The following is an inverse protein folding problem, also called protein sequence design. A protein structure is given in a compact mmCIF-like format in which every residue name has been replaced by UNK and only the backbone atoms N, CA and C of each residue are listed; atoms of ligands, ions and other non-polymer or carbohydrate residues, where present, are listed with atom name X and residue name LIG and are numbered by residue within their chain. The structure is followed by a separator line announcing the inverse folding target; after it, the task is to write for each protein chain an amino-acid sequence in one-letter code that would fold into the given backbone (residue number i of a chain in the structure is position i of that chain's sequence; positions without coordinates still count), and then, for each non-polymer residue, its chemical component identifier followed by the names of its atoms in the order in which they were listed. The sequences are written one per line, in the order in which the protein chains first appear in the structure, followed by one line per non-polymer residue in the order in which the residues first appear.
data_IF_312022653894
#
_entry.id   IF_312022653894
#
_cell.length_a   1.000
_cell.length_b   1.000
_cell.length_c   1.000
_cell.angle_alpha   90.00
_cell.angle_beta   90.00
_cell.angle_gamma   90.00
#
_symmetry.space_group_name_H-M   'P 1'
#
loop_
_entity.id
_entity.type
_entity.pdbx_description
1 polymer ?
#
# COMPACT_ATOMS: atom_id res chain seq x y z
N UNK A 1 4.21 11.54 -19.27
CA UNK A 1 4.43 13.12 -18.96
C UNK A 1 5.10 12.64 -17.53
N UNK A 2 5.18 11.88 -16.96
CA UNK A 2 5.71 11.70 -15.60
C UNK A 2 7.61 11.29 -15.73
N UNK A 3 7.70 10.11 -16.54
CA UNK A 3 8.88 10.31 -16.99
C UNK A 3 9.74 11.14 -17.74
N UNK A 4 9.15 12.12 -18.23
CA UNK A 4 10.21 13.47 -18.92
C UNK A 4 10.20 14.41 -17.71
N UNK A 5 9.46 14.47 -16.76
CA UNK A 5 9.42 15.44 -15.45
C UNK A 5 10.42 14.87 -14.49
N UNK A 6 10.54 13.62 -14.38
CA UNK A 6 11.29 12.56 -13.77
C UNK A 6 12.85 13.06 -14.21
N UNK A 7 12.84 12.71 -15.05
CA UNK A 7 14.13 12.98 -15.75
C UNK A 7 14.64 14.85 -16.43
N UNK A 8 13.77 15.27 -16.11
CA UNK A 8 14.06 17.07 -16.09
C UNK A 8 14.09 17.32 -14.67
N UNK A 9 13.63 16.55 -13.77
CA UNK A 9 14.19 17.45 -12.38
C UNK A 9 15.15 16.19 -11.85
N UNK A 10 15.31 14.79 -12.06
CA UNK A 10 16.12 14.09 -11.43
C UNK A 10 17.28 13.55 -12.17
N UNK A 11 17.18 14.30 -13.61
CA UNK A 11 18.69 13.92 -14.48
C UNK A 11 19.94 13.72 -13.86
N UNK A 12 20.90 13.26 -14.32
CA UNK A 12 21.81 12.56 -13.42
C UNK A 12 22.71 13.88 -12.93
N UNK A 13 23.30 14.37 -11.52
CA UNK A 13 23.93 15.06 -11.16
C UNK A 13 24.78 15.68 -12.27
N UNK A 14 25.19 16.99 -13.15
CA UNK A 14 26.08 16.97 -13.91
C UNK A 14 27.84 16.73 -13.04
N UNK A 15 28.31 15.18 -13.12
CA UNK A 15 29.63 15.02 -12.34
C UNK A 15 30.61 16.15 -12.95
N UNK A 16 30.48 16.45 -13.89
CA UNK A 16 31.69 17.77 -14.16
C UNK A 16 31.73 18.92 -13.17
N UNK A 17 30.47 19.07 -12.32
CA UNK A 17 30.50 20.75 -11.81
C UNK A 17 31.09 20.37 -10.59
N UNK A 18 31.12 18.96 -10.13
CA UNK A 18 31.33 18.82 -8.70
C UNK A 18 33.19 18.55 -8.68
N UNK A 19 33.64 18.15 -9.58
CA UNK A 19 35.02 18.29 -9.74
C UNK A 19 35.54 19.23 -9.84
N UNK A 20 34.91 20.72 -10.47
CA UNK A 20 35.70 22.17 -10.48
C UNK A 20 35.12 22.55 -9.19
N UNK A 21 34.07 22.77 -8.25
CA UNK A 21 34.35 22.96 -6.61
C UNK A 21 35.61 22.73 -5.98
N UNK A 22 35.79 21.54 -6.07
CA UNK A 22 36.77 20.75 -5.07
C UNK A 22 37.91 20.63 -5.22
N UNK A 23 38.76 20.87 -6.20
CA UNK A 23 39.90 20.69 -7.01
C UNK A 23 40.67 22.09 -6.96
N UNK A 24 41.29 22.50 -5.91
CA UNK A 24 42.49 23.50 -5.94
C UNK A 24 44.13 22.45 -6.83
N UNK A 25 44.11 23.00 -7.69
CA UNK A 25 45.11 22.66 -8.30
C UNK A 25 46.37 21.26 -8.54
N UNK A 26 46.15 19.93 -9.36
CA UNK A 26 47.30 19.73 -8.79
C UNK A 26 48.54 19.66 -8.67
N UNK A 27 49.32 19.43 -7.47
CA UNK A 27 50.51 19.13 -7.21
C UNK A 27 50.72 18.42 -5.52
N UNK A 28 50.13 18.44 -5.10
CA UNK A 28 50.55 17.86 -4.00
C UNK A 28 50.42 16.44 -3.78
N UNK A 29 50.71 15.39 -3.91
CA UNK A 29 51.10 13.58 -3.14
C UNK A 29 50.96 14.17 -2.27
N UNK A 30 49.37 13.86 -1.06
CA UNK A 30 50.03 12.99 0.03
C UNK A 30 48.07 12.37 0.36
N UNK A 31 48.44 11.28 1.11
CA UNK A 31 47.80 10.19 0.92
C UNK A 31 46.31 10.41 2.05
N UNK A 32 46.80 11.81 2.44
CA UNK A 32 45.84 12.38 3.55
C UNK A 32 44.51 13.02 3.71
N UNK A 33 44.12 13.44 2.34
CA UNK A 33 43.01 14.19 2.02
C UNK A 33 42.17 13.29 1.91
N UNK A 34 40.86 12.67 3.10
CA UNK A 34 40.00 12.26 3.27
C UNK A 34 38.80 13.35 3.74
N UNK A 35 38.75 14.50 2.35
CA UNK A 35 37.97 15.75 2.86
C UNK A 35 36.91 15.37 4.03
N UNK A 36 37.03 15.82 4.89
CA UNK A 36 36.19 15.76 6.10
C UNK A 36 34.85 15.83 6.11
N UNK A 37 34.66 14.46 5.94
CA UNK A 37 33.40 13.79 6.33
C UNK A 37 31.82 14.80 6.23
N UNK A 38 32.31 16.38 6.90
CA UNK A 38 30.83 16.80 7.19
C UNK A 38 30.87 17.79 5.93
N UNK A 39 31.88 18.41 5.38
CA UNK A 39 31.71 19.28 4.20
C UNK A 39 31.28 18.64 3.12
N UNK A 40 31.48 17.07 2.46
CA UNK A 40 31.08 16.37 2.00
C UNK A 40 29.53 16.32 2.22
N UNK A 41 29.07 15.87 3.77
CA UNK A 41 27.63 16.27 3.97
C UNK A 41 26.44 17.62 3.91
N UNK A 42 27.98 18.33 4.31
CA UNK A 42 27.09 19.79 3.59
C UNK A 42 26.60 20.48 2.18
N UNK A 43 27.47 20.17 1.72
CA UNK A 43 27.70 20.15 -0.26
C UNK A 43 25.84 19.25 -0.63
N UNK A 44 25.86 18.21 -0.30
CA UNK A 44 24.95 17.39 -0.23
C UNK A 44 23.90 17.84 0.29
N UNK A 45 23.43 17.99 1.46
CA UNK A 45 22.76 18.80 2.08
C UNK A 45 22.31 20.30 1.08
N UNK A 46 22.73 20.77 0.89
CA UNK A 46 22.32 22.25 0.38
C UNK A 46 21.89 22.19 -1.29
N UNK A 47 22.60 20.49 -1.52
CA UNK A 47 21.81 20.18 -2.88
C UNK A 47 20.93 19.52 -2.84
N UNK A 48 20.61 18.52 -2.30
CA UNK A 48 18.96 18.12 -1.99
C UNK A 48 18.00 18.89 -1.42
N UNK A 49 18.89 19.69 -0.09
CA UNK A 49 17.85 20.87 -0.17
C UNK A 49 16.86 22.06 -1.29
N UNK A 50 18.09 22.34 -2.04
CA UNK A 50 17.77 23.43 -3.04
C UNK A 50 16.63 22.79 -4.19
N UNK A 51 17.06 21.43 -4.42
CA UNK A 51 15.66 20.74 -5.43
C UNK A 51 14.49 20.18 -4.32
N UNK A 52 14.92 19.96 -3.33
CA UNK A 52 13.26 19.65 -2.87
C UNK A 52 12.63 21.35 -2.88
N UNK A 53 13.48 21.98 -2.34
CA UNK A 53 12.17 23.47 -2.40
C UNK A 53 11.99 24.20 -3.54
N UNK A 54 12.47 23.53 -4.66
CA UNK A 54 11.52 23.39 -5.92
C UNK A 54 10.24 22.70 -6.54
N UNK A 55 10.72 21.44 -6.00
CA UNK A 55 10.26 20.50 -6.53
C UNK A 55 8.77 19.98 -5.88
N UNK A 56 8.91 20.37 -4.14
CA UNK A 56 8.03 20.05 -3.61
C UNK A 56 6.36 21.02 -3.85
N UNK A 57 6.87 22.51 -4.17
CA UNK A 57 6.00 23.37 -4.33
C UNK A 57 5.08 23.00 -5.99
N UNK A 58 6.09 22.80 -6.63
CA UNK A 58 5.14 22.64 -8.03
C UNK A 58 4.30 21.34 -8.03
N UNK A 59 4.69 19.83 -7.10
CA UNK A 59 4.34 19.18 -7.21
C UNK A 59 2.60 19.29 -6.57
N UNK A 60 2.68 20.15 -5.20
CA UNK A 60 1.72 20.23 -4.11
C UNK A 60 0.89 21.40 -5.33
N UNK A 61 1.07 22.44 -5.97
CA UNK A 61 -0.07 23.12 -6.89
C UNK A 61 -0.06 21.69 -7.57
N UNK A 62 0.44 20.84 -8.14
CA UNK A 62 0.11 19.73 -9.53
C UNK A 62 -1.25 19.15 -8.69
N UNK A 63 -1.21 17.90 -7.63
CA UNK A 63 -2.07 17.93 -7.27
C UNK A 63 -3.14 18.59 -6.44
N UNK A 64 -3.05 19.94 -6.41
CA UNK A 64 -3.92 21.02 -5.72
C UNK A 64 -4.74 21.02 -6.77
N UNK A 65 -4.26 21.19 -8.44
CA UNK A 65 -5.24 21.37 -9.18
C UNK A 65 -5.33 20.21 -9.72
N UNK A 66 -5.60 19.02 -9.41
CA UNK A 66 -6.33 18.08 -9.89
C UNK A 66 -7.41 17.27 -9.32
N UNK A 67 -7.35 17.83 -7.81
CA UNK A 67 -8.27 17.77 -6.65
C UNK A 67 -9.33 18.79 -7.03
N UNK A 68 -8.85 19.86 -7.09
CA UNK A 68 -9.61 21.02 -7.49
C UNK A 68 -10.11 21.46 -8.67
N UNK A 69 -10.65 19.71 -9.83
CA UNK A 69 -10.92 19.96 -10.68
C UNK A 69 -11.83 20.92 -11.29
N UNK A 70 -11.60 21.81 -12.33
CA UNK A 70 -12.58 22.82 -12.60
C UNK A 70 -13.76 22.59 -12.84
N UNK A 71 -14.68 21.39 -13.38
CA UNK A 71 -15.63 21.28 -13.06
C UNK A 71 -16.63 20.78 -11.80
N UNK A 72 -16.12 21.26 -11.17
CA UNK A 72 -16.65 21.28 -9.35
C UNK A 72 -17.30 22.42 -9.12
N UNK A 73 -18.31 22.44 -8.07
CA UNK A 73 -19.37 23.72 -7.58
C UNK A 73 -17.78 24.38 -7.13
N UNK A 74 -18.22 26.34 -6.90
CA UNK A 74 -16.86 26.61 -6.24
C UNK A 74 -17.13 26.15 -4.95
N UNK A 75 -18.12 26.21 -3.78
CA UNK A 75 -18.26 25.84 -2.87
C UNK A 75 -17.73 24.41 -2.10
N UNK A 76 -17.38 23.16 -3.32
CA UNK A 76 -16.61 21.97 -2.90
C UNK A 76 -14.94 22.62 -2.84
N UNK A 77 -14.61 23.35 -4.16
CA UNK A 77 -13.36 23.78 -4.55
C UNK A 77 -12.70 24.49 -3.51
N UNK A 78 -13.38 25.37 -2.71
CA UNK A 78 -13.01 26.20 -1.27
C UNK A 78 -12.86 25.34 -0.33
N UNK A 79 -13.85 24.18 -0.08
CA UNK A 79 -13.44 23.33 1.25
C UNK A 79 -11.83 22.32 0.43
N UNK A 80 -12.01 21.75 -0.48
CA UNK A 80 -10.50 21.22 -0.82
C UNK A 80 -9.56 22.24 -0.72
N UNK A 81 -9.23 23.26 -1.23
CA UNK A 81 -8.37 24.22 -1.12
C UNK A 81 -7.90 24.56 0.42
N UNK A 82 -8.97 24.62 1.19
CA UNK A 82 -8.89 24.76 2.40
C UNK A 82 -7.95 23.85 3.65
N UNK A 83 -8.78 22.52 2.87
CA UNK A 83 -8.04 21.31 3.35
C UNK A 83 -6.82 21.29 3.45
N UNK A 84 -6.75 21.54 2.04
CA UNK A 84 -5.24 21.33 1.32
C UNK A 84 -4.12 22.42 1.89
N UNK A 85 -4.46 23.18 2.13
CA UNK A 85 -3.18 24.50 3.26
C UNK A 85 -2.73 23.59 4.38
N UNK A 86 -3.92 23.33 4.92
CA UNK A 86 -3.86 22.42 6.66
C UNK A 86 -3.30 21.72 6.11
N UNK A 87 -3.28 20.05 5.07
CA UNK A 87 -2.28 19.16 4.96
C UNK A 87 -0.99 18.94 4.41
N UNK A 88 -0.79 19.91 3.80
CA UNK A 88 -0.16 19.76 2.53
C UNK A 88 1.36 20.24 3.52
N UNK A 89 1.57 21.00 4.38
CA UNK A 89 2.99 21.43 4.90
C UNK A 89 3.05 20.11 5.92
N UNK A 90 2.08 19.46 6.26
CA UNK A 90 2.66 17.80 7.23
C UNK A 90 3.61 16.73 5.99
N UNK A 91 2.54 16.99 4.87
CA UNK A 91 2.84 15.74 3.85
C UNK A 91 4.39 16.42 3.10
N UNK A 92 4.61 17.39 3.12
CA UNK A 92 5.74 18.00 2.62
C UNK A 92 6.80 17.77 3.72
N UNK A 93 6.49 18.14 4.64
CA UNK A 93 7.82 17.71 5.85
C UNK A 93 8.07 16.19 5.80
N UNK A 94 6.86 15.42 5.95
CA UNK A 94 6.98 13.82 5.51
C UNK A 94 7.77 13.34 4.45
N UNK A 95 7.42 13.57 3.17
CA UNK A 95 8.10 13.37 2.06
C UNK A 95 9.99 14.10 1.80
N UNK A 96 10.17 15.38 2.47
CA UNK A 96 11.00 15.83 2.75
C UNK A 96 12.03 15.37 3.16
N UNK A 97 11.58 14.70 4.71
CA UNK A 97 12.33 13.33 6.03
C UNK A 97 12.52 12.02 4.94
N UNK A 98 11.89 11.92 4.36
CA UNK A 98 11.90 10.25 3.51
C UNK A 98 13.30 10.70 2.48
N UNK A 99 13.07 11.32 1.77
CA UNK A 99 14.13 11.63 0.70
C UNK A 99 15.44 12.31 1.28
N UNK A 100 15.13 12.91 2.40
CA UNK A 100 17.06 13.08 3.17
C UNK A 100 17.58 11.73 3.36
N UNK A 101 16.62 10.72 4.44
CA UNK A 101 17.23 9.40 4.49
C UNK A 101 17.50 8.37 3.45
N UNK A 102 16.76 8.83 2.51
CA UNK A 102 17.30 7.69 0.92
C UNK A 102 18.18 8.44 0.50
N UNK A 103 18.41 9.64 0.39
CA UNK A 103 19.94 10.50 0.21
C UNK A 103 20.83 10.25 1.15
N UNK A 104 20.61 9.65 2.24
CA UNK A 104 21.95 9.12 3.48
C UNK A 104 22.08 10.48 4.37
N UNK A 105 21.38 12.10 3.57
CA UNK A 105 21.47 13.29 4.24
C UNK A 105 21.15 13.11 5.61
N UNK A 106 20.39 12.02 6.46
CA UNK A 106 19.76 11.90 7.55
C UNK A 106 20.18 10.29 8.18
N UNK A 107 20.61 10.35 9.37
CA UNK A 107 21.13 9.14 9.81
C UNK A 107 19.51 8.28 10.43
N UNK A 108 19.48 6.98 10.66
CA UNK A 108 18.62 6.42 10.77
C UNK A 108 18.35 6.51 12.45
N UNK A 109 19.17 6.93 13.06
CA UNK A 109 19.11 7.67 14.56
C UNK A 109 18.08 8.73 14.19
N UNK A 110 18.11 9.83 13.29
CA UNK A 110 17.27 10.84 13.52
C UNK A 110 16.08 10.46 13.31
N UNK A 111 15.71 9.28 12.52
CA UNK A 111 13.88 8.81 11.90
C UNK A 111 13.36 8.82 13.08
N UNK A 112 13.82 7.93 14.45
CA UNK A 112 13.40 7.63 15.82
C UNK A 112 13.01 8.81 16.47
N UNK A 113 13.58 10.35 16.37
CA UNK A 113 13.23 11.64 16.95
C UNK A 113 12.25 11.71 16.13
N UNK A 114 11.79 11.76 14.83
CA UNK A 114 11.12 11.85 13.62
C UNK A 114 9.93 11.20 13.62
N UNK A 115 9.63 10.10 13.83
CA UNK A 115 8.77 9.49 14.48
C UNK A 115 7.82 9.09 15.66
N UNK A 116 8.59 9.83 16.61
CA UNK A 116 7.71 10.62 17.81
C UNK A 116 7.19 11.87 17.99
N UNK A 117 7.78 12.87 16.63
CA UNK A 117 7.29 13.73 16.68
C UNK A 117 5.67 13.64 15.59
N UNK A 118 5.40 12.66 14.76
CA UNK A 118 4.54 12.22 13.94
C UNK A 118 3.18 11.60 15.17
N UNK A 119 3.98 10.92 16.42
CA UNK A 119 2.81 10.25 17.27
C UNK A 119 1.80 11.22 17.50
N UNK A 120 2.49 12.56 17.81
CA UNK A 120 1.48 13.87 18.13
C UNK A 120 0.43 13.89 17.09
N UNK A 121 0.27 13.17 16.11
CA UNK A 121 -0.97 13.75 15.35
C UNK A 121 -2.26 13.54 16.43
N UNK A 122 -3.42 14.50 16.48
CA UNK A 122 -3.87 14.48 17.76
C UNK A 122 -5.35 13.16 17.35
N UNK A 123 -4.91 12.53 18.81
CA UNK A 123 -5.65 11.03 19.05
C UNK A 123 -6.92 10.92 18.93
N UNK A 124 -7.37 12.30 18.59
CA UNK A 124 -9.37 12.80 19.11
C UNK A 124 -9.50 12.66 17.13
N UNK A 125 -10.26 11.76 16.90
CA UNK A 125 -10.97 11.15 15.85
C UNK A 125 -11.51 12.13 15.14
N UNK A 126 -11.59 12.90 14.46
CA UNK A 126 -12.25 13.59 13.61
C UNK A 126 -14.12 13.60 14.29
N UNK A 127 -14.30 15.14 14.53
CA UNK A 127 -15.78 14.96 15.83
C UNK A 127 -16.86 14.26 14.65
N UNK A 128 -16.44 13.94 13.60
CA UNK A 128 -17.69 13.29 12.22
C UNK A 128 -18.22 11.84 12.61
N UNK A 129 -16.91 11.45 13.50
CA UNK A 129 -16.54 9.88 13.94
C UNK A 129 -17.64 8.99 15.00
N UNK A 130 -18.99 8.74 14.62
CA UNK A 130 -19.50 8.38 15.60
C UNK A 130 -18.72 7.58 16.94
N UNK A 131 -18.84 7.86 17.93
CA UNK A 131 -18.87 7.58 19.13
C UNK A 131 -19.24 6.01 19.46
N UNK A 132 -18.44 5.08 19.26
CA UNK A 132 -19.18 3.74 19.18
C UNK A 132 -19.44 3.12 20.66
N UNK A 133 -19.64 4.00 21.80
CA UNK A 133 -19.43 4.03 23.29
C UNK A 133 -21.25 3.23 23.79
N UNK A 134 -22.48 3.53 22.90
CA UNK A 134 -23.78 2.77 23.46
C UNK A 134 -24.25 2.35 21.99
N UNK A 135 -23.55 1.06 21.65
CA UNK A 135 -25.11 -0.11 21.33
C UNK A 135 -24.90 -0.96 22.26
N UNK A 136 -26.31 -1.07 23.50
CA UNK A 136 -26.62 -2.04 24.30
C UNK A 136 -27.24 -3.61 23.21
N UNK A 137 -26.71 -3.89 22.50
CA UNK A 137 -27.27 -5.26 22.03
C UNK A 137 -26.26 -6.00 21.52
N UNK A 138 -24.66 -5.86 21.79
CA UNK A 138 -23.54 -6.41 21.27
C UNK A 138 -23.55 -7.53 21.72
N UNK A 139 -23.89 -8.08 22.49
CA UNK A 139 -23.45 -9.08 23.12
C UNK A 139 -24.62 -10.56 22.71
N UNK A 140 -25.53 -10.63 22.19
CA UNK A 140 -26.24 -11.57 21.68
C UNK A 140 -26.14 -11.73 20.18
N UNK A 141 -25.94 -10.89 19.40
CA UNK A 141 -25.82 -10.98 17.82
C UNK A 141 -24.29 -11.49 18.01
N UNK A 142 -23.64 -11.01 18.56
CA UNK A 142 -21.92 -12.10 18.96
C UNK A 142 -22.34 -13.49 18.87
N UNK A 143 -23.24 -13.69 19.86
CA UNK A 143 -23.28 -15.34 20.06
C UNK A 143 -24.29 -15.69 19.22
N UNK A 144 -25.08 -15.54 18.56
CA UNK A 144 -25.89 -16.14 17.68
C UNK A 144 -24.74 -16.28 16.17
N UNK A 145 -24.08 -15.27 16.16
CA UNK A 145 -23.37 -15.83 15.00
C UNK A 145 -22.22 -16.35 15.07
N UNK A 146 -21.81 -16.35 16.18
CA UNK A 146 -20.70 -17.25 16.70
C UNK A 146 -21.12 -18.95 16.60
N UNK A 147 -22.58 -19.10 16.82
CA UNK A 147 -23.09 -20.46 16.49
C UNK A 147 -23.93 -20.48 15.68
N UNK A 148 -24.17 -19.81 14.36
CA UNK A 148 -24.32 -19.94 12.96
C UNK A 148 -22.93 -20.22 12.29
N UNK A 149 -21.65 -19.47 12.50
CA UNK A 149 -20.63 -19.45 12.25
C UNK A 149 -19.96 -20.98 12.42
N UNK A 150 -20.29 -21.54 13.70
CA UNK A 150 -19.85 -22.82 14.41
C UNK A 150 -20.36 -24.20 13.40
N UNK A 151 -21.52 -23.51 12.96
CA UNK A 151 -22.57 -25.17 12.20
C UNK A 151 -22.28 -25.06 10.96
N UNK A 152 -22.08 -24.03 10.19
CA UNK A 152 -21.53 -23.73 8.76
C UNK A 152 -20.08 -24.23 8.78
N UNK A 153 -19.12 -24.56 9.75
CA UNK A 153 -17.47 -24.93 9.88
C UNK A 153 -17.95 -26.79 10.08
N UNK A 154 -18.71 -26.90 11.14
CA UNK A 154 -18.96 -28.44 10.94
C UNK A 154 -20.08 -29.23 9.60
N UNK A 155 -20.23 -28.31 9.01
CA UNK A 155 -20.36 -28.58 7.42
C UNK A 155 -19.40 -28.91 6.60
N UNK A 156 -18.38 -27.79 6.73
CA UNK A 156 -17.33 -28.10 6.19
C UNK A 156 -16.27 -29.09 6.48
N UNK A 157 -16.23 -29.76 7.63
CA UNK A 157 -15.62 -30.51 7.51
C UNK A 157 -15.98 -31.74 6.83
N UNK A 158 -17.19 -31.72 6.95
CA UNK A 158 -17.25 -33.34 6.26
C UNK A 158 -16.75 -33.48 4.80
N UNK A 159 -16.46 -32.08 4.56
CA UNK A 159 -15.92 -32.04 2.66
C UNK A 159 -14.50 -32.03 2.85
N UNK A 160 -13.78 -33.38 3.39
CA UNK A 160 -12.41 -33.18 3.22
C UNK A 160 -11.58 -32.96 2.12
N UNK A 161 -12.17 -33.23 0.64
CA UNK A 161 -11.72 -33.14 -0.39
C UNK A 161 -11.85 -31.57 -0.84
N UNK A 162 -12.46 -30.40 -0.24
CA UNK A 162 -12.45 -29.37 -0.50
C UNK A 162 -11.32 -28.36 0.58
N UNK A 163 -11.51 -29.30 1.38
CA UNK A 163 -10.20 -28.85 2.70
C UNK A 163 -9.13 -28.65 1.96
N UNK A 164 -8.54 -29.77 1.32
CA UNK A 164 -7.54 -30.24 0.30
C UNK A 164 -7.26 -29.26 -1.04
N UNK A 165 -8.20 -28.97 -1.64
CA UNK A 165 -8.43 -28.12 -2.84
C UNK A 165 -8.13 -27.02 -2.04
N UNK A 166 -9.04 -27.14 -1.49
CA UNK A 166 -8.69 -25.02 -0.55
C UNK A 166 -7.50 -24.81 -0.28
N UNK A 167 -6.61 -25.74 0.59
CA UNK A 167 -5.30 -25.83 0.62
C UNK A 167 -4.46 -25.40 -0.14
N UNK A 168 -4.34 -26.61 -1.44
CA UNK A 168 -3.73 -26.40 -2.98
C UNK A 168 -4.23 -25.34 -3.80
N UNK A 169 -4.73 -24.82 -3.29
CA UNK A 169 -5.54 -23.14 -4.21
C UNK A 169 -4.97 -22.07 -2.97
N UNK A 170 -5.21 -22.00 -2.26
CA UNK A 170 -4.63 -21.06 -1.06
C UNK A 170 -2.90 -21.12 -0.89
N UNK A 171 -1.98 -22.09 -1.37
CA UNK A 171 -0.61 -22.38 -1.52
C UNK A 171 -0.22 -21.75 -2.67
N UNK A 172 -1.15 -22.02 -3.75
CA UNK A 172 -0.59 -21.63 -5.16
C UNK A 172 -0.48 -19.69 -5.03
N UNK A 173 -1.82 -19.79 -4.46
CA UNK A 173 -2.05 -18.17 -4.48
C UNK A 173 -0.99 -17.26 -3.66
N UNK A 174 -0.98 -17.58 -2.67
CA UNK A 174 -0.05 -17.31 -1.34
C UNK A 174 1.03 -18.19 -1.38
N UNK A 175 2.45 -17.88 -2.51
CA UNK A 175 3.52 -18.31 -1.51
C UNK A 175 4.03 -17.66 -0.93
N UNK A 176 3.91 -17.81 0.56
CA UNK A 176 4.51 -17.25 1.56
C UNK A 176 6.50 -17.41 1.61
N UNK A 177 6.41 -18.43 1.38
CA UNK A 177 7.92 -18.53 1.54
C UNK A 177 8.64 -19.61 0.36
N UNK A 178 8.01 -19.47 -1.16
CA UNK A 178 8.46 -20.20 -2.25
C UNK A 178 9.33 -18.99 -3.16
N UNK A 179 10.51 -19.66 -3.08
CA UNK A 179 11.42 -18.92 -4.21
C UNK A 179 11.17 -18.83 -5.43
N UNK A 180 10.77 -20.12 -5.71
CA UNK A 180 10.13 -20.54 -7.35
C UNK A 180 8.47 -20.60 -7.05
N UNK A 181 7.77 -19.19 -7.79
CA UNK A 181 6.61 -19.81 -7.75
C UNK A 181 6.19 -20.66 -8.46
N UNK A 182 4.51 -21.91 -8.51
CA UNK A 182 4.41 -22.83 -8.97
C UNK A 182 3.51 -22.32 -10.66
N UNK A 183 4.08 -22.99 -11.45
CA UNK A 183 3.55 -23.02 -12.50
C UNK A 183 1.95 -22.84 -12.42
N UNK A 184 1.14 -23.13 -11.75
CA UNK A 184 -0.03 -22.94 -11.09
C UNK A 184 -0.58 -21.44 -10.83
N UNK A 185 0.78 -20.87 -10.28
CA UNK A 185 0.60 -19.16 -9.78
C UNK A 185 -0.05 -18.64 -11.10
N UNK A 186 1.06 -18.85 -11.87
CA UNK A 186 1.16 -18.20 -13.22
C UNK A 186 -0.20 -18.23 -14.51
N UNK A 187 -0.42 -19.93 -14.43
CA UNK A 187 -1.78 -20.05 -14.74
C UNK A 187 -3.22 -19.21 -14.44
N UNK A 188 -2.99 -19.35 -12.64
CA UNK A 188 -3.95 -18.19 -12.18
C UNK A 188 -3.72 -16.52 -12.63
N UNK A 189 -2.18 -16.34 -12.60
CA UNK A 189 -2.17 -14.93 -13.11
C UNK A 189 -2.88 -14.84 -14.52
N UNK A 190 -2.73 -15.78 -15.18
CA UNK A 190 -2.67 -15.29 -16.41
C UNK A 190 -4.54 -15.81 -16.74
N UNK A 191 -5.29 -16.83 -16.01
CA UNK A 191 -6.73 -17.05 -15.78
C UNK A 191 -7.45 -15.40 -15.53
N UNK A 192 -6.38 -14.82 -14.73
CA UNK A 192 -7.49 -13.63 -13.97
C UNK A 192 -6.60 -12.62 -14.55
N UNK A 193 -6.09 -12.60 -15.60
CA UNK A 193 -5.56 -11.15 -16.59
C UNK A 193 -6.09 -11.42 -17.90
N UNK A 194 -6.29 -12.38 -18.61
CA UNK A 194 -6.87 -12.93 -19.11
C UNK A 194 -8.34 -11.99 -19.14
N UNK A 195 -8.44 -10.69 -19.80
CA UNK A 195 -10.01 -9.82 -19.74
C UNK A 195 -10.97 -10.44 -20.04
N UNK A 196 -11.73 -10.91 -19.29
CA UNK A 196 -13.03 -11.47 -19.50
C UNK A 196 -13.73 -10.82 -18.08
N UNK A 197 -14.15 -9.46 -18.43
CA UNK A 197 -14.41 -8.89 -17.65
C UNK A 197 -15.26 -9.52 -16.42
N UNK A 198 -16.22 -10.32 -16.93
CA UNK A 198 -17.31 -10.65 -15.69
C UNK A 198 -16.77 -11.88 -14.64
N UNK A 199 -15.63 -12.60 -15.36
CA UNK A 199 -14.94 -13.66 -14.46
C UNK A 199 -13.97 -13.28 -13.65
N UNK A 200 -13.35 -12.00 -13.75
CA UNK A 200 -12.38 -11.55 -12.83
C UNK A 200 -13.33 -11.58 -11.10
N UNK A 201 -14.42 -10.87 -11.55
CA UNK A 201 -15.37 -10.54 -10.49
C UNK A 201 -15.33 -12.08 -9.47
N UNK A 202 -16.28 -12.96 -10.45
CA UNK A 202 -16.34 -14.38 -9.66
C UNK A 202 -15.17 -14.81 -9.54
N UNK A 203 -13.92 -14.75 -9.39
CA UNK A 203 -12.87 -15.08 -8.83
C UNK A 203 -12.08 -14.60 -7.97
N UNK A 204 -12.71 -13.25 -8.24
CA UNK A 204 -12.16 -12.58 -6.99
C UNK A 204 -13.34 -13.05 -5.18
N UNK A 205 -14.17 -12.86 -5.32
CA UNK A 205 -15.11 -13.56 -4.67
C UNK A 205 -15.36 -15.05 -4.04
N UNK A 206 -14.80 -15.73 -5.01
CA UNK A 206 -14.49 -17.04 -4.98
C UNK A 206 -12.90 -17.13 -3.61
N UNK A 207 -12.12 -16.27 -4.48
CA UNK A 207 -10.61 -16.02 -3.59
C UNK A 207 -11.08 -15.37 -1.78
N UNK A 208 -12.23 -14.35 -2.01
CA UNK A 208 -12.38 -14.06 -0.50
C UNK A 208 -13.74 -15.12 0.53
N UNK A 209 -13.88 -15.80 -0.62
CA UNK A 209 -14.70 -16.89 0.11
C UNK A 209 -13.45 -18.16 0.51
N UNK A 210 -12.71 -18.31 -0.23
CA UNK A 210 -11.31 -19.64 0.27
C UNK A 210 -10.48 -18.92 1.02
N UNK A 211 -10.41 -17.54 1.46
CA UNK A 211 -9.32 -16.61 2.55
C UNK A 211 -9.41 -17.59 4.03
N UNK A 212 -9.11 -17.54 4.77
CA UNK A 212 -8.84 -17.68 5.95
C UNK A 212 -9.02 -16.34 6.38
N UNK A 213 -10.29 -16.01 7.35
CA UNK A 213 -10.74 -14.52 7.67
C UNK A 213 -10.20 -14.32 9.31
N UNK A 214 -8.99 -15.36 9.73
CA UNK A 214 -8.02 -15.41 10.94
C UNK A 214 -6.88 -14.88 10.64
N UNK A 215 -6.55 -15.06 9.34
CA UNK A 215 -5.04 -15.03 8.49
C UNK A 215 -4.96 -13.61 8.32
N UNK A 216 -4.48 -12.42 8.76
CA UNK A 216 -3.82 -10.90 8.34
C UNK A 216 -3.64 -11.14 7.09
N UNK A 217 -2.25 -11.93 6.79
CA UNK A 217 -1.87 -11.20 5.91
C UNK A 217 -2.52 -12.00 4.52
N UNK A 218 -3.50 -13.33 4.38
CA UNK A 218 -4.26 -13.62 3.54
C UNK A 218 -5.05 -12.10 3.47
N UNK A 219 -5.31 -11.68 4.22
CA UNK A 219 -6.95 -10.31 4.44
C UNK A 219 -5.55 -9.20 3.81
N UNK A 220 -4.83 -9.03 4.01
CA UNK A 220 -3.75 -7.73 3.31
C UNK A 220 -3.95 -8.27 2.00
N UNK A 221 -3.08 -9.37 1.77
CA UNK A 221 -2.61 -9.44 0.19
C UNK A 221 -4.40 -9.57 -0.61
N UNK A 222 -4.95 -10.03 -0.17
CA UNK A 222 -6.69 -10.10 -0.48
C UNK A 222 -6.95 -8.53 -0.94
N UNK A 223 -6.27 -7.49 -0.08
CA UNK A 223 -7.20 -6.07 -0.52
C UNK A 223 -6.15 -5.57 -1.27
N UNK A 224 -4.89 -5.76 -1.35
CA UNK A 224 -3.94 -5.40 -2.42
C UNK A 224 -3.65 -5.54 -3.72
N UNK A 225 -4.42 -6.87 -3.53
CA UNK A 225 -4.88 -8.05 -5.33
C UNK A 225 -5.91 -7.02 -5.62
N UNK A 226 -7.07 -6.90 -4.99
CA UNK A 226 -8.12 -6.27 -5.33
C UNK A 226 -7.56 -4.82 -5.73
N UNK A 227 -7.09 -3.84 -5.21
CA UNK A 227 -6.88 -3.00 -5.67
C UNK A 227 -6.18 -2.54 -6.84
N UNK A 228 -4.67 -3.60 -6.62
CA UNK A 228 -4.51 -3.90 -8.04
C UNK A 228 -5.18 -3.91 -9.30
N UNK A 229 -6.13 -4.90 -9.07
CA UNK A 229 -6.96 -5.43 -9.87
C UNK A 229 -7.62 -4.07 -9.99
N UNK A 230 -8.23 -3.93 -9.68
CA UNK A 230 -9.53 -2.11 -9.93
C UNK A 230 -8.49 -1.11 -10.73
N UNK A 231 -6.91 -0.82 -10.73
CA UNK A 231 -6.13 -0.32 -11.26
C UNK A 231 -5.91 -0.79 -12.71
N UNK A 232 -6.19 -1.83 -12.77
CA UNK A 232 -5.74 -2.51 -14.41
C UNK A 232 -6.93 -2.47 -14.82
N UNK A 233 -8.00 -3.11 -14.45
CA UNK A 233 -9.08 -3.21 -15.00
C UNK A 233 -9.80 -2.20 -15.56
N UNK A 234 -10.30 -1.33 -14.56
CA UNK A 234 -11.16 -0.01 -14.36
C UNK A 234 -10.37 1.02 -14.76
N UNK A 235 -8.88 0.69 -14.47
CA UNK A 235 -8.00 2.19 -14.76
C UNK A 235 -8.01 2.00 -16.47
N UNK A 236 -6.61 1.10 -16.46
CA UNK A 236 -6.18 0.54 -17.94
C UNK A 236 -6.99 0.14 -18.73
N UNK A 237 -8.07 -1.12 -18.79
CA UNK A 237 -8.90 -1.61 -19.72
C UNK A 237 -10.01 -0.90 -20.07
N UNK A 238 -10.50 -0.46 -18.65
CA UNK A 238 -11.81 0.33 -19.49
C UNK A 238 -11.45 1.95 -19.94
N UNK A 239 -10.35 2.54 -19.61
CA UNK A 239 -9.81 3.72 -20.44
C UNK A 239 -9.81 2.98 -22.01
N UNK A 240 -8.77 1.51 -22.37
CA UNK A 240 -8.39 1.48 -23.16
C UNK A 240 -9.79 1.18 -24.45
N UNK A 241 -10.70 0.21 -23.47
CA UNK A 241 -11.90 0.18 -23.82
C UNK A 241 -13.06 1.47 -24.88
N UNK A 242 -12.92 2.35 -23.85
CA UNK A 242 -14.14 3.78 -23.82
C UNK A 242 -13.42 4.35 -24.77
N UNK A 243 -12.14 4.64 -25.08
CA UNK A 243 -11.41 4.86 -26.00
C UNK A 243 -11.41 4.36 -27.27
N UNK A 244 -11.64 3.11 -27.28
CA UNK A 244 -11.80 2.43 -28.56
C UNK A 244 -13.07 3.14 -29.12
N UNK A 245 -13.72 2.62 -28.27
CA UNK A 245 -15.28 3.30 -28.53
C UNK A 245 -15.71 4.41 -28.77
N UNK A 246 -15.16 5.67 -28.34
CA UNK A 246 -15.30 7.33 -28.70
C UNK A 246 -14.38 7.12 -30.24
N UNK A 247 -13.05 6.43 -30.86
CA UNK A 247 -12.57 6.34 -31.86
C UNK A 247 -13.67 6.34 -32.83
N UNK A 248 -14.11 4.83 -32.66
CA UNK A 248 -15.08 4.46 -33.58
C UNK A 248 -16.30 5.27 -33.81
N UNK A 249 -16.90 6.03 -32.60
CA UNK A 249 -18.26 6.98 -32.77
C UNK A 249 -17.70 7.79 -33.57
N UNK A 250 -16.33 8.92 -33.09
CA UNK A 250 -15.80 9.44 -34.34
C UNK A 250 -16.08 9.56 -35.69
N UNK A 251 -15.16 8.52 -35.68
CA UNK A 251 -14.65 8.02 -37.59
C UNK A 251 -15.88 7.37 -38.14
N UNK A 252 -16.80 6.57 -37.39
CA UNK A 252 -18.12 5.75 -38.07
C UNK A 252 -19.18 7.18 -38.48
N UNK A 253 -19.50 8.07 -38.05
CA UNK A 253 -20.15 9.09 -38.26
C UNK A 253 -20.84 10.20 -38.73
N UNK A 254 -19.30 9.85 -40.32
CA UNK A 254 -19.53 10.67 -41.21
C UNK A 254 -21.21 10.17 -41.85
N UNK A 255 -22.09 10.78 -41.29
CA UNK A 255 -23.61 10.64 -42.25
C UNK A 255 -24.49 9.83 -41.84
N UNK A 256 -24.80 8.72 -41.10
CA UNK A 256 -25.75 8.05 -40.16
C UNK A 256 -26.16 8.54 -39.01
N UNK A 257 -27.28 8.18 -38.81
CA UNK A 257 -28.16 8.96 -37.66
C UNK A 257 -27.41 8.50 -36.03
N UNK A 258 -26.41 9.00 -35.74
CA UNK A 258 -25.83 8.68 -34.03
C UNK A 258 -26.25 7.69 -33.86
N UNK A 259 -25.68 6.62 -33.95
CA UNK A 259 -26.22 5.38 -33.20
C UNK A 259 -25.18 5.12 -31.74
N UNK A 260 -24.81 5.98 -31.46
CA UNK A 260 -23.41 6.25 -30.24
C UNK A 260 -24.38 6.72 -29.39
N UNK A 261 -25.00 7.38 -29.12
CA UNK A 261 -26.56 7.56 -28.14
C UNK A 261 -26.85 6.59 -27.91
N UNK A 262 -27.36 5.38 -28.46
CA UNK A 262 -28.41 3.98 -27.94
C UNK A 262 -27.38 3.16 -27.61
N UNK A 263 -25.75 3.26 -27.69
CA UNK A 263 -25.26 2.27 -27.15
C UNK A 263 -23.83 2.65 -26.26
N UNK A 264 -24.53 3.60 -25.76
CA UNK A 264 -23.55 4.20 -24.15
C UNK A 264 -24.07 2.83 -23.41
N UNK A 265 -22.16 3.00 -22.61
CA UNK A 265 -22.29 1.44 -21.92
C UNK A 265 -22.80 1.47 -20.42
N UNK A 266 -23.89 2.18 -20.31
CA UNK A 266 -24.89 2.11 -19.26
C UNK A 266 -25.99 1.32 -19.86
N UNK A 267 -26.73 1.54 -20.56
CA UNK A 267 -27.65 1.30 -21.28
C UNK A 267 -28.45 -0.67 -21.51
N UNK A 268 -26.94 -0.93 -21.59
CA UNK A 268 -27.25 -2.83 -21.37
C UNK A 268 -27.85 -3.42 -20.24
N UNK A 269 -28.78 -4.17 -20.16
CA UNK A 269 -29.23 -5.07 -19.03
C UNK A 269 -28.37 -5.68 -18.31
N UNK A 270 -27.45 -6.04 -18.83
CA UNK A 270 -25.88 -6.68 -18.31
C UNK A 270 -25.15 -5.88 -16.92
N UNK A 271 -25.41 -3.85 -17.38
CA UNK A 271 -24.47 -2.73 -16.66
C UNK A 271 -25.25 -3.45 -14.76
N UNK A 272 -26.32 -3.62 -14.67
CA UNK A 272 -27.09 -3.48 -13.41
C UNK A 272 -26.43 -5.00 -12.83
N UNK A 273 -26.18 -6.25 -13.58
CA UNK A 273 -25.47 -7.10 -13.10
C UNK A 273 -24.23 -7.19 -12.63
N UNK A 274 -23.39 -6.32 -13.18
CA UNK A 274 -21.97 -5.92 -13.41
C UNK A 274 -21.28 -4.71 -11.83
N UNK A 275 -22.47 -4.16 -12.04
CA UNK A 275 -22.28 -2.77 -10.75
C UNK A 275 -23.12 -3.25 -9.43
N UNK A 276 -24.27 -4.37 -9.46
CA UNK A 276 -24.31 -5.50 -8.18
C UNK A 276 -23.32 -6.17 -7.87
N UNK A 277 -22.22 -6.81 -8.84
CA UNK A 277 -21.46 -7.43 -8.68
C UNK A 277 -20.02 -7.24 -7.85
N UNK A 278 -20.01 -5.59 -8.52
CA UNK A 278 -18.84 -4.95 -7.97
C UNK A 278 -18.94 -4.34 -6.69
N UNK A 279 -20.18 -4.04 -6.51
CA UNK A 279 -20.92 -3.37 -4.91
C UNK A 279 -20.78 -4.60 -4.25
N UNK A 280 -20.57 -6.06 -4.15
CA UNK A 280 -21.06 -6.69 -3.59
C UNK A 280 -18.87 -7.07 -3.15
N UNK A 281 -18.01 -6.98 -4.08
CA UNK A 281 -16.97 -7.10 -4.33
C UNK A 281 -16.29 -6.02 -3.28
N UNK A 282 -16.88 -4.81 -3.60
CA UNK A 282 -16.28 -3.72 -2.52
C UNK A 282 -16.62 -4.12 -1.38
N UNK A 283 -17.87 -4.46 -1.11
CA UNK A 283 -18.07 -4.53 0.81
C UNK A 283 -17.27 -5.97 1.55
N UNK A 284 -16.86 -6.87 0.18
CA UNK A 284 -15.69 -7.88 0.29
C UNK A 284 -14.15 -7.51 1.24
N UNK A 285 -14.08 -6.36 0.35
CA UNK A 285 -13.05 -5.45 0.79
C UNK A 285 -12.95 -4.88 1.81
N UNK A 286 -13.75 -4.05 1.93
CA UNK A 286 -14.61 -3.15 3.68
C UNK A 286 -14.17 -4.44 4.69
N UNK A 287 -15.16 -4.97 4.16
CA UNK A 287 -15.04 -6.36 5.72
C UNK A 287 -13.77 -6.86 6.19
N UNK A 288 -13.12 -7.60 5.15
CA UNK A 288 -11.69 -7.51 5.03
C UNK A 288 -11.16 -6.46 6.03
N UNK A 289 -10.94 -5.53 5.32
CA UNK A 289 -10.38 -4.23 6.14
C UNK A 289 -11.07 -3.85 7.64
N UNK A 290 -12.23 -4.13 8.06
CA UNK A 290 -12.78 -4.17 9.31
C UNK A 290 -11.61 -5.01 10.45
N UNK A 291 -11.71 -6.73 9.83
CA UNK A 291 -11.35 -7.75 9.90
C UNK A 291 -10.12 -7.26 10.03
N UNK A 292 -8.99 -6.75 9.73
CA UNK A 292 -7.77 -6.48 10.07
C UNK A 292 -7.31 -5.66 11.46
N UNK A 293 -8.31 -4.88 12.07
CA UNK A 293 -7.96 -3.84 12.83
C UNK A 293 -8.56 -5.02 14.40
N UNK A 294 -8.68 -6.39 14.42
CA UNK A 294 -9.51 -6.96 15.09
C UNK A 294 -8.21 -8.19 15.62
N UNK A 295 -7.11 -7.70 15.14
CA UNK A 295 -5.97 -9.04 15.48
C UNK A 295 -5.02 -8.18 16.58
N UNK A 296 -5.05 -8.26 17.43
CA UNK A 296 -4.34 -7.47 18.41
C UNK A 296 -3.14 -8.79 18.46
N UNK A 297 -3.45 -10.10 18.03
CA UNK A 297 -2.24 -11.15 18.40
C UNK A 297 -1.24 -11.64 17.20
N UNK A 298 -1.26 -10.68 16.33
CA UNK A 298 0.24 -10.80 14.80
C UNK A 298 1.47 -10.27 15.58
N UNK A 299 1.07 -9.08 16.05
CA UNK A 299 2.57 -9.11 16.55
C UNK A 299 3.66 -10.31 17.37
N UNK A 300 2.92 -10.53 18.64
CA UNK A 300 3.20 -11.75 19.20
C UNK A 300 3.40 -12.81 18.85
N UNK A 301 2.53 -13.43 17.60
CA UNK A 301 2.98 -15.03 16.92
C UNK A 301 4.04 -14.61 15.11
N UNK A 302 4.18 -12.92 15.28
CA UNK A 302 4.91 -12.47 14.39
C UNK A 302 6.98 -12.72 14.98
N UNK A 303 6.80 -11.91 16.24
CA UNK A 303 8.07 -11.85 16.95
C UNK A 303 8.18 -13.43 17.57
N UNK A 304 7.22 -14.18 17.50
CA UNK A 304 7.63 -16.00 17.75
C UNK A 304 8.44 -16.57 16.47
N UNK A 305 7.28 -16.29 15.36
CA UNK A 305 8.15 -16.68 14.27
C UNK A 305 9.60 -15.66 13.44
N UNK A 306 9.70 -15.00 13.89
CA UNK A 306 11.19 -14.02 13.78
C UNK A 306 11.92 -14.74 14.88
N UNK A 307 11.82 -15.01 15.89
CA UNK A 307 12.12 -15.64 16.68
C UNK A 307 13.07 -17.23 16.46
N UNK A 308 11.96 -17.59 16.02
CA UNK A 308 12.04 -18.98 15.48
C UNK A 308 13.11 -18.79 13.90
N UNK A 309 12.94 -18.19 13.21
CA UNK A 309 14.03 -17.74 12.00
C UNK A 309 15.50 -17.20 12.50
N UNK A 310 15.34 -16.71 13.53
CA UNK A 310 17.00 -15.88 14.28
C UNK A 310 17.31 -17.12 14.94
N UNK A 311 16.78 -17.87 15.56
CA UNK A 311 17.11 -19.13 16.39
C UNK A 311 17.81 -20.04 15.47
N UNK A 312 17.33 -20.32 14.43
CA UNK A 312 17.84 -21.57 12.92
C UNK A 312 19.15 -20.84 12.37
N UNK A 313 18.48 -19.55 12.04
CA UNK A 313 20.26 -18.22 11.48
C UNK A 313 21.14 -18.74 12.21
N UNK A 314 20.51 -18.26 13.97
CA UNK A 314 22.08 -18.00 14.28
C UNK A 314 22.82 -19.51 14.77
N UNK A 315 22.71 -20.60 14.27
CA UNK A 315 23.10 -22.12 14.89
C UNK A 315 23.00 -22.20 16.20
N UNK A 316 23.04 -23.44 16.73
CA UNK A 316 23.15 -23.62 18.29
C UNK A 316 24.29 -22.75 19.36
N UNK A 317 24.81 -22.31 18.38
CA UNK A 317 26.33 -21.63 19.05
C UNK A 317 26.11 -20.20 19.29
N UNK A 318 25.33 -19.15 18.00
CA UNK A 318 24.97 -17.73 18.85
C UNK A 318 23.68 -17.32 19.19
N UNK A 319 22.65 -18.51 19.29
CA UNK A 319 21.43 -18.26 20.09
C UNK A 319 22.06 -18.31 21.36
N UNK A 320 22.99 -19.03 22.02
CA UNK A 320 23.24 -18.88 23.83
C UNK A 320 24.10 -17.38 23.76
N UNK A 321 24.44 -16.89 22.92
CA UNK A 321 25.61 -15.65 22.72
C UNK A 321 24.31 -14.63 23.01
N UNK A 322 23.09 -14.43 22.11
CA UNK A 322 22.64 -13.72 22.14
C UNK A 322 21.35 -13.67 23.23
N UNK A 323 21.25 -14.81 23.58
CA UNK A 323 20.03 -15.30 25.33
C UNK A 323 21.10 -14.33 26.61
N UNK A 324 22.34 -14.42 26.49
CA UNK A 324 23.75 -13.61 27.63
C UNK A 324 23.22 -12.34 27.22
N UNK A 325 23.39 -11.70 26.04
CA UNK A 325 23.17 -10.24 25.51
C UNK A 325 21.69 -9.75 25.79
N UNK A 326 20.24 -10.13 25.94
CA UNK A 326 19.21 -9.83 26.15
C UNK A 326 18.44 -9.88 27.46
N UNK A 327 18.87 -10.53 28.22
CA UNK A 327 18.97 -10.50 29.57
C UNK A 327 19.69 -9.66 30.58
N UNK A 328 19.33 -8.54 30.67
CA UNK A 328 20.04 -7.54 31.18
C UNK A 328 20.30 -8.20 32.67
N UNK A 329 21.45 -8.22 33.32
CA UNK A 329 22.10 -9.28 34.38
C UNK A 329 21.40 -8.55 35.69
N UNK A 330 20.62 -7.30 35.82
CA UNK A 330 19.94 -6.57 36.62
C UNK A 330 18.71 -6.79 36.93
N UNK A 331 17.58 -7.79 36.39
CA UNK A 331 16.03 -7.81 36.46
C UNK A 331 16.29 -8.26 37.99
N UNK A 332 15.73 -7.51 39.00
CA UNK A 332 15.56 -7.70 40.45
C UNK A 332 14.36 -8.83 40.71
N UNK A 333 15.07 -9.22 41.78
CA UNK A 333 14.59 -10.98 41.50
C UNK A 333 13.56 -10.66 42.65
N UNK A 334 12.09 -10.84 41.94
CA UNK A 334 10.62 -10.16 42.60
C UNK A 334 10.42 -11.26 43.99
N UNK A 335 11.01 -10.89 45.00
CA UNK A 335 10.95 -11.80 46.33
C UNK A 335 9.20 -11.79 46.59
N UNK A 336 9.05 -13.02 46.47
CA UNK A 336 7.71 -13.60 46.88
C UNK A 336 7.64 -12.96 48.17
N UNK A 337 6.88 -11.53 48.77
CA UNK A 337 6.16 -11.96 49.94
C UNK A 337 5.02 -12.67 50.02
#
# INVERSE_FOLDING_TARGET
MAYRVYNYFFGSPPQEKIDDVLLPGDDMRSDTWNPLPHLRRRALNTFVEGRLDSFLPFLGDYLLSYMADREQHDAVTFHVVEAWDDVWPDVEADLRWKLRLKFGVETENDSIMHTMRLRRWPKHSPPFWPRVSKWPRRKTWRNKARYLMGRVRTLFTKLRPLTAARAALLHACFPADQQVRPSVYYAMVIVNSVVVCQLCNWAMLLRFALIDRSDEYQLASFIIANKAYHFLVYGLIQLAQNAAIYFNCVLTDVGARHPCANTAPGRELGYWRDFTMELVRLCCVWYAFFLLRSSKGGNEQAFELERKRLGIMAGSASAERLKRLIVPEGAPKRQRG
#
